data_IF_534609632600
#
_entry.id   IF_534609632600
#
_cell.length_a   1.000
_cell.length_b   1.000
_cell.length_c   1.000
_cell.angle_alpha   90.00
_cell.angle_beta   90.00
_cell.angle_gamma   90.00
#
_symmetry.space_group_name_H-M   'P 1'
#
loop_
_entity.id
_entity.type
_entity.pdbx_description
1 polymer ?
#
# COMPACT_ATOMS: atom_id res chain seq x y z
N UNK A 1 -10.44 11.81 -6.53
CA UNK A 1 -9.49 11.77 -7.49
C UNK A 1 -9.69 10.67 -8.37
N UNK A 2 -9.38 10.52 -9.65
CA UNK A 2 -9.65 9.11 -10.46
C UNK A 2 -8.75 8.81 -11.60
N UNK A 3 -8.03 7.31 -11.12
CA UNK A 3 -6.72 6.86 -12.24
C UNK A 3 -7.21 5.88 -13.27
N UNK A 4 -6.72 5.79 -14.29
CA UNK A 4 -6.61 4.16 -14.79
C UNK A 4 -5.43 3.51 -14.29
N UNK A 5 -5.75 2.33 -13.85
CA UNK A 5 -4.48 1.79 -13.84
C UNK A 5 -3.96 0.89 -14.71
N UNK A 6 -2.95 1.55 -15.34
CA UNK A 6 -2.10 0.73 -16.45
C UNK A 6 -1.87 -0.85 -16.80
N UNK A 7 -1.92 -1.81 -15.48
CA UNK A 7 -1.61 -3.11 -15.12
C UNK A 7 -3.02 -3.82 -16.12
N UNK A 8 -4.22 -3.03 -15.67
CA UNK A 8 -5.58 -3.80 -15.77
C UNK A 8 -6.81 -2.88 -16.61
N UNK A 9 -6.17 -1.65 -16.96
CA UNK A 9 -7.08 -0.84 -17.23
C UNK A 9 -8.55 -0.51 -16.28
N UNK A 10 -8.23 -0.54 -15.26
CA UNK A 10 -9.28 -0.62 -13.95
C UNK A 10 -9.73 0.84 -13.63
N UNK A 11 -10.68 1.35 -13.49
CA UNK A 11 -10.88 2.85 -13.28
C UNK A 11 -11.03 2.34 -11.52
N UNK A 12 -9.91 3.29 -11.15
CA UNK A 12 -10.13 3.70 -9.49
C UNK A 12 -10.25 4.98 -9.54
N UNK A 13 -11.44 5.46 -8.22
CA UNK A 13 -11.84 6.53 -7.51
C UNK A 13 -11.60 6.69 -6.51
N UNK A 14 -11.01 7.38 -5.79
CA UNK A 14 -10.78 7.40 -4.62
C UNK A 14 -10.81 9.04 -3.77
N UNK A 15 -11.55 9.04 -2.75
CA UNK A 15 -11.63 10.46 -1.72
C UNK A 15 -9.88 10.69 -1.97
N UNK A 16 -9.90 11.85 -1.34
CA UNK A 16 -8.48 12.77 -0.92
C UNK A 16 -8.91 13.04 -0.16
N UNK A 17 -8.21 12.53 1.41
CA UNK A 17 -8.32 12.89 2.33
C UNK A 17 -7.52 13.72 2.79
N UNK A 18 -7.41 14.71 3.86
CA UNK A 18 -7.05 15.98 3.96
C UNK A 18 -5.23 15.40 4.25
N UNK A 19 -4.76 14.43 4.50
CA UNK A 19 -3.14 13.68 4.42
C UNK A 19 -2.79 13.77 3.45
N UNK A 20 -3.58 13.26 2.89
CA UNK A 20 -3.57 13.07 0.98
C UNK A 20 -2.74 14.05 -0.01
N UNK A 21 -3.83 15.25 0.37
CA UNK A 21 -3.65 16.60 -0.21
C UNK A 21 -2.80 17.57 0.72
N UNK A 22 -2.48 17.15 1.56
CA UNK A 22 -1.51 18.04 1.99
C UNK A 22 -0.14 17.16 1.14
N UNK A 23 0.20 16.16 1.26
CA UNK A 23 1.49 15.37 0.27
C UNK A 23 0.99 16.25 -0.78
N UNK A 24 0.15 15.82 -1.83
CA UNK A 24 0.23 16.31 -2.82
C UNK A 24 0.20 18.35 -3.53
N UNK A 25 -0.14 18.75 -2.26
CA UNK A 25 0.13 20.29 -2.73
C UNK A 25 1.47 20.65 -2.20
N UNK A 26 2.29 20.08 -1.40
CA UNK A 26 4.01 20.27 -0.93
C UNK A 26 4.47 19.93 -1.80
N UNK A 27 3.68 19.09 -3.29
CA UNK A 27 4.43 18.91 -4.61
C UNK A 27 4.02 19.33 -5.67
N UNK A 28 3.09 20.73 -5.70
CA UNK A 28 2.39 21.02 -6.62
C UNK A 28 2.80 21.71 -7.64
N UNK A 29 4.24 23.06 -7.36
CA UNK A 29 5.14 23.64 -7.70
C UNK A 29 5.67 23.12 -8.62
N UNK A 30 6.62 21.80 -8.48
CA UNK A 30 7.48 21.06 -9.01
C UNK A 30 6.53 19.72 -10.13
N UNK A 31 5.45 19.91 -10.03
CA UNK A 31 4.21 19.35 -10.92
C UNK A 31 3.91 20.15 -11.63
N UNK A 32 4.00 21.11 -11.76
CA UNK A 32 2.63 21.80 -12.16
C UNK A 32 2.87 22.24 -14.00
N UNK A 33 4.37 21.59 -14.63
CA UNK A 33 4.21 21.45 -15.88
C UNK A 33 4.41 19.88 -16.45
N UNK A 34 3.91 18.86 -15.50
CA UNK A 34 3.69 17.00 -15.50
C UNK A 34 3.20 16.31 -15.26
N UNK A 35 2.77 15.08 -15.78
CA UNK A 35 1.43 14.43 -15.87
C UNK A 35 1.61 13.65 -14.52
N UNK A 36 2.54 14.01 -13.72
CA UNK A 36 2.67 13.12 -12.56
C UNK A 36 2.40 14.09 -11.49
N UNK A 37 2.15 13.32 -9.73
CA UNK A 37 1.48 13.84 -8.88
C UNK A 37 2.71 14.11 -7.83
N UNK A 38 3.70 13.18 -8.50
CA UNK A 38 5.17 13.40 -7.67
C UNK A 38 6.08 13.85 -8.60
N UNK A 39 7.48 14.08 -8.27
CA UNK A 39 8.28 15.06 -8.78
C UNK A 39 9.38 13.89 -9.28
N UNK A 40 8.89 12.71 -9.57
CA UNK A 40 9.82 11.45 -9.15
C UNK A 40 10.32 10.90 -10.86
N UNK A 41 9.14 11.41 -12.23
CA UNK A 41 9.89 10.95 -13.12
C UNK A 41 10.05 12.28 -13.84
N UNK A 42 11.15 12.70 -14.53
CA UNK A 42 11.14 13.87 -15.29
C UNK A 42 11.40 13.52 -17.05
N UNK A 43 11.72 11.97 -17.26
CA UNK A 43 11.73 11.69 -18.61
C UNK A 43 10.29 11.91 -19.37
N UNK A 44 10.51 12.15 -20.75
CA UNK A 44 8.73 11.86 -21.52
C UNK A 44 9.08 10.75 -22.18
N UNK A 45 10.80 10.43 -21.96
CA UNK A 45 10.68 8.81 -23.15
C UNK A 45 10.15 7.57 -22.48
N UNK A 46 9.86 7.03 -22.95
CA UNK A 46 9.11 5.53 -22.07
C UNK A 46 10.23 4.99 -21.13
N UNK A 47 10.91 4.44 -21.75
CA UNK A 47 11.84 3.66 -21.39
C UNK A 47 13.36 4.10 -20.37
N UNK A 48 13.36 5.94 -20.38
CA UNK A 48 14.02 6.75 -19.34
C UNK A 48 13.13 6.45 -18.25
N UNK A 49 11.68 7.29 -18.36
CA UNK A 49 10.96 7.00 -17.26
C UNK A 49 10.46 5.84 -16.65
N UNK A 50 10.35 4.68 -17.11
CA UNK A 50 10.80 3.33 -16.25
C UNK A 50 11.87 3.38 -15.41
N UNK A 51 13.20 3.85 -16.18
CA UNK A 51 14.13 3.13 -15.04
C UNK A 51 14.21 4.03 -14.13
N UNK A 52 13.96 5.63 -14.13
CA UNK A 52 13.26 6.44 -13.28
C UNK A 52 12.45 5.74 -12.10
N UNK A 53 11.73 5.42 -12.71
CA UNK A 53 10.51 4.52 -11.72
C UNK A 53 11.10 3.72 -11.08
N UNK A 54 11.59 2.47 -11.71
CA UNK A 54 12.76 1.71 -11.18
C UNK A 54 14.20 1.65 -9.98
N UNK A 55 14.63 2.97 -10.63
CA UNK A 55 15.67 3.43 -10.01
C UNK A 55 14.94 4.01 -8.53
N UNK A 56 14.02 5.20 -8.36
CA UNK A 56 13.02 5.49 -7.44
C UNK A 56 12.58 4.46 -6.65
N UNK A 57 12.11 4.00 -6.38
CA UNK A 57 11.52 2.30 -6.14
C UNK A 57 12.68 1.37 -5.13
N UNK A 58 13.65 1.33 -6.03
CA UNK A 58 14.72 0.72 -4.96
C UNK A 58 15.64 1.48 -3.92
N UNK A 59 15.54 2.85 -4.42
CA UNK A 59 15.93 3.74 -3.80
C UNK A 59 15.00 3.50 -2.31
N UNK A 60 13.86 3.87 -2.52
CA UNK A 60 13.09 3.53 -1.67
C UNK A 60 13.04 2.66 -0.79
N UNK A 61 12.69 1.46 -1.28
CA UNK A 61 13.13 0.17 -0.08
C UNK A 61 14.64 0.17 0.69
N UNK A 62 15.63 0.83 -0.35
CA UNK A 62 16.73 1.23 0.49
C UNK A 62 16.61 1.91 1.93
N UNK A 63 15.77 2.78 1.60
CA UNK A 63 15.35 3.91 2.92
C UNK A 63 14.46 3.01 3.95
N UNK A 64 13.81 2.60 2.96
CA UNK A 64 12.46 1.76 4.47
C UNK A 64 13.17 0.48 5.07
N UNK A 65 14.64 0.24 4.57
CA UNK A 65 15.46 -0.91 5.07
C UNK A 65 16.09 -0.38 6.05
N UNK A 66 16.89 0.74 6.03
CA UNK A 66 17.25 1.63 6.69
C UNK A 66 16.80 1.82 8.10
N UNK A 67 15.30 2.15 7.80
CA UNK A 67 14.38 2.81 9.10
C UNK A 67 14.22 1.55 9.69
N UNK A 68 13.62 0.88 8.93
CA UNK A 68 13.53 -0.88 9.81
C UNK A 68 14.88 -1.34 10.25
N UNK A 69 15.93 -1.07 10.15
CA UNK A 69 17.19 -1.09 11.13
C UNK A 69 17.17 0.06 12.23
N UNK A 70 16.72 0.64 12.30
CA UNK A 70 16.55 2.14 13.16
C UNK A 70 15.54 1.92 14.43
N UNK A 71 14.64 1.12 14.01
CA UNK A 71 13.61 0.37 15.18
C UNK A 71 14.01 -0.73 16.11
N UNK A 72 13.61 -0.37 17.44
CA UNK A 72 14.20 -1.38 18.56
C UNK A 72 13.50 -2.84 18.19
N UNK A 73 12.64 -3.21 17.21
CA UNK A 73 11.94 -4.59 16.21
C UNK A 73 12.53 -4.46 15.15
N UNK A 74 12.58 -5.83 14.97
CA UNK A 74 13.04 -6.62 13.61
C UNK A 74 11.82 -6.44 12.94
N UNK A 75 11.14 -5.14 12.84
CA UNK A 75 9.72 -5.21 11.66
C UNK A 75 10.41 -4.59 10.17
N UNK A 76 10.22 -5.72 9.43
CA UNK A 76 10.85 -5.49 7.63
C UNK A 76 10.08 -4.70 7.06
N UNK A 77 10.64 -3.62 6.77
CA UNK A 77 9.80 -2.36 5.66
C UNK A 77 9.99 -2.66 4.55
N UNK A 78 9.19 -2.34 3.45
CA UNK A 78 9.08 -2.16 2.43
C UNK A 78 8.09 -1.07 1.63
N UNK A 79 7.83 -1.53 -0.03
CA UNK A 79 6.78 -0.52 -0.51
C UNK A 79 5.76 -1.67 -0.40
N UNK A 80 5.56 -2.50 -0.07
CA UNK A 80 4.56 -3.12 0.29
C UNK A 80 4.16 -3.09 1.69
N UNK A 81 4.59 -2.80 2.87
CA UNK A 81 3.97 -2.80 3.88
C UNK A 81 2.94 -2.34 3.90
N UNK A 82 2.51 -0.73 3.25
CA UNK A 82 1.26 0.27 4.10
C UNK A 82 0.39 -1.03 3.27
N UNK A 83 0.49 -1.72 2.54
CA UNK A 83 -0.58 -2.04 1.47
C UNK A 83 -1.04 -3.03 2.62
N UNK A 84 -0.05 -4.02 3.21
CA UNK A 84 -0.46 -5.18 4.17
C UNK A 84 -1.33 -4.30 5.08
N UNK A 85 -0.49 -3.36 6.02
CA UNK A 85 -1.02 -2.56 7.27
C UNK A 85 -2.49 -2.55 6.92
N UNK A 86 -2.51 -2.09 5.66
CA UNK A 86 -4.30 -0.96 5.55
C UNK A 86 -5.34 -2.57 5.64
N UNK A 87 -4.71 -3.66 4.82
CA UNK A 87 -5.50 -4.46 4.62
C UNK A 87 -6.16 -5.52 5.81
N UNK A 88 -4.72 -5.43 6.55
CA UNK A 88 -4.55 -6.15 7.91
C UNK A 88 -5.78 -5.34 8.97
N UNK A 89 -5.75 -4.51 9.01
CA UNK A 89 -5.80 -2.86 9.55
C UNK A 89 -7.74 -2.88 9.58
N UNK A 90 -8.15 -2.74 8.19
CA UNK A 90 -9.13 -2.97 7.61
C UNK A 90 -9.97 -4.00 8.17
N UNK A 91 -9.58 -5.35 7.81
CA UNK A 91 -10.00 -6.61 8.07
C UNK A 91 -10.39 -6.75 9.90
N UNK A 92 -9.13 -6.12 10.78
CA UNK A 92 -9.30 -6.31 11.89
C UNK A 92 -10.41 -5.23 12.75
N UNK A 93 -11.07 -4.14 12.23
CA UNK A 93 -11.58 -3.18 12.07
C UNK A 93 -12.82 -3.84 11.44
N UNK A 94 -13.68 -5.32 11.12
CA UNK A 94 -14.51 -5.74 10.65
C UNK A 94 -14.83 -5.27 9.36
N UNK A 95 -13.68 -4.49 8.22
CA UNK A 95 -14.27 -4.10 7.22
C UNK A 95 -14.93 -5.14 6.29
N UNK A 96 -16.03 -5.04 5.54
CA UNK A 96 -16.51 -5.76 4.32
C UNK A 96 -15.47 -6.98 3.70
N UNK A 97 -15.20 -7.85 3.05
CA UNK A 97 -14.10 -8.39 2.51
C UNK A 97 -14.94 -8.10 1.02
N UNK A 98 -15.50 -7.46 0.58
CA UNK A 98 -15.97 -7.05 -0.90
C UNK A 98 -14.79 -5.84 -0.76
N UNK A 99 -15.36 -5.14 0.55
CA UNK A 99 -14.97 -3.26 0.46
C UNK A 99 -13.64 -3.59 0.14
N UNK A 100 -12.56 -4.48 1.32
CA UNK A 100 -11.49 -4.77 1.26
C UNK A 100 -10.94 -5.16 -0.07
N UNK A 101 -11.16 -6.00 -0.65
CA UNK A 101 -11.07 -6.50 -2.31
C UNK A 101 -11.15 -5.48 -3.62
N UNK A 102 -12.14 -4.41 -2.95
CA UNK A 102 -12.36 -3.22 -3.93
C UNK A 102 -10.95 -2.45 -3.94
N UNK A 103 -10.90 -1.89 -2.23
CA UNK A 103 -10.00 -0.71 -2.16
C UNK A 103 -8.83 -1.57 -2.16
N UNK A 104 -8.14 -3.26 -2.27
CA UNK A 104 -7.05 -3.77 -2.83
C UNK A 104 -7.02 -3.35 -4.47
N UNK A 105 -7.64 -2.81 -4.83
CA UNK A 105 -8.21 -3.49 -6.73
C UNK A 105 -7.66 -5.11 -6.96
N UNK A 106 -8.55 -6.14 -6.45
CA UNK A 106 -8.31 -7.33 -6.49
C UNK A 106 -9.44 -7.45 -7.76
N UNK A 107 -9.42 -8.57 -8.60
CA UNK A 107 -10.72 -8.54 -9.56
C UNK A 107 -11.76 -9.52 -9.10
N UNK A 108 -11.31 -10.47 -7.58
CA UNK A 108 -12.26 -10.79 -6.54
C UNK A 108 -11.57 -10.79 -5.57
N UNK A 109 -13.11 -11.63 -4.46
CA UNK A 109 -12.86 -11.75 -3.11
C UNK A 109 -12.06 -12.76 -2.68
N UNK A 110 -11.66 -13.99 -3.50
CA UNK A 110 -10.84 -14.77 -3.50
C UNK A 110 -9.42 -14.85 -3.49
N UNK A 111 -9.38 -13.84 -4.37
CA UNK A 111 -7.57 -13.34 -4.31
C UNK A 111 -7.31 -12.59 -2.73
N UNK A 112 -8.13 -11.71 -2.48
CA UNK A 112 -8.43 -10.95 -1.09
C UNK A 112 -8.49 -11.95 -0.01
N UNK A 113 -9.05 -13.08 -0.19
CA UNK A 113 -9.02 -13.92 0.98
C UNK A 113 -7.61 -14.90 0.60
N UNK A 114 -6.76 -15.40 -0.13
CA UNK A 114 -5.61 -16.09 -0.14
C UNK A 114 -4.41 -14.78 0.58
N UNK A 115 -4.54 -13.93 -0.20
CA UNK A 115 -3.82 -12.70 0.29
C UNK A 115 -3.89 -12.24 1.33
N UNK A 116 -5.40 -12.26 2.56
CA UNK A 116 -4.74 -12.08 4.09
C UNK A 116 -4.50 -12.99 4.69
N UNK A 117 -4.92 -14.41 4.34
CA UNK A 117 -4.21 -15.76 4.89
C UNK A 117 -2.87 -15.90 4.50
N UNK A 118 -2.14 -14.93 3.61
CA UNK A 118 -0.67 -15.06 3.47
C UNK A 118 0.20 -14.01 4.91
N UNK A 119 -1.02 -13.58 5.03
CA UNK A 119 -0.71 -12.49 6.02
C UNK A 119 -0.41 -12.73 7.35
N UNK A 120 -0.77 -14.01 7.63
CA UNK A 120 -1.76 -14.64 8.82
C UNK A 120 -1.24 -15.82 9.46
N UNK A 121 -0.02 -16.06 9.43
CA UNK A 121 0.20 -17.11 10.84
C UNK A 121 -0.42 -16.58 11.96
N UNK A 122 -0.49 -15.49 12.39
CA UNK A 122 -0.90 -15.23 13.89
C UNK A 122 -1.64 -15.30 14.25
N UNK A 123 -2.76 -14.61 13.90
CA UNK A 123 -4.01 -14.59 14.12
C UNK A 123 -4.75 -15.98 14.55
N UNK A 124 -4.95 -17.20 14.13
CA UNK A 124 -4.89 -18.80 14.87
C UNK A 124 -4.45 -18.73 16.31
N UNK A 125 -3.01 -17.95 16.38
CA UNK A 125 -3.28 -18.17 17.69
C UNK A 125 -3.58 -17.18 19.04
N UNK A 126 -3.66 -15.79 17.75
CA UNK A 126 -4.49 -14.97 18.99
C UNK A 126 -6.22 -15.69 19.22
N UNK A 127 -6.46 -15.98 18.13
CA UNK A 127 -7.85 -16.49 18.05
C UNK A 127 -7.89 -17.64 19.50
N UNK A 128 -7.65 -18.70 19.11
CA UNK A 128 -7.14 -19.68 20.11
C UNK A 128 -6.46 -19.32 21.44
N UNK A 129 -5.76 -18.09 21.84
CA UNK A 129 -5.78 -17.62 22.78
C UNK A 129 -6.74 -16.92 23.71
N UNK A 130 -7.73 -16.16 22.80
CA UNK A 130 -8.80 -15.53 22.97
C UNK A 130 -9.99 -16.51 23.75
N UNK A 131 -10.08 -17.99 23.14
CA UNK A 131 -10.76 -19.05 23.22
C UNK A 131 -10.38 -19.60 24.66
N UNK A 132 -8.84 -19.76 24.81
CA UNK A 132 -8.59 -20.47 26.07
C UNK A 132 -8.45 -19.42 27.38
N UNK A 133 -8.33 -18.19 26.76
CA UNK A 133 -8.53 -16.95 27.95
C UNK A 133 -10.02 -16.76 28.54
N UNK A 134 -11.09 -17.84 27.88
CA UNK A 134 -12.62 -18.10 28.42
C UNK A 134 -12.74 -18.74 29.41
N UNK A 135 -11.51 -19.62 29.63
CA UNK A 135 -11.77 -21.00 30.09
C UNK A 135 -10.69 -20.78 31.79
N UNK A 136 -10.11 -19.83 31.48
CA UNK A 136 -8.81 -19.35 33.37
C UNK A 136 -10.39 -18.16 33.68
#
# INVERSE_FOLDING_TARGET
MTYVRRKTGTRLSIKVEPCLQEIVERYEEKTTHTPYVLPIITSTDEKQAYREYQNALSYYNKQLKRLSEMLDEDVPLSSYTPRHTWATTARDSNIPLSVISAGMGHSSENITRIYLSSLDNSIIDKANYKILSVFD
#
